data_IF_299731238801
#
_entry.id   IF_299731238801
#
_cell.length_a   1.000
_cell.length_b   1.000
_cell.length_c   1.000
_cell.angle_alpha   90.00
_cell.angle_beta   90.00
_cell.angle_gamma   90.00
#
_symmetry.space_group_name_H-M   'P 1'
#
loop_
_entity.id
_entity.type
_entity.pdbx_description
1 polymer ?
#
# COMPACT_ATOMS: atom_id res chain seq x y z
N UNK A 1 12.90 6.60 10.93
CA UNK A 1 11.90 6.18 9.95
C UNK A 1 12.54 5.70 9.01
N UNK A 2 13.52 6.41 8.30
CA UNK A 2 14.11 5.17 7.15
C UNK A 2 15.00 4.15 8.00
N UNK A 3 15.53 4.48 9.17
CA UNK A 3 16.13 3.36 9.98
C UNK A 3 15.42 2.09 10.37
N UNK A 4 14.31 2.90 10.56
CA UNK A 4 13.04 1.26 10.73
C UNK A 4 12.78 0.26 9.23
N UNK A 5 12.85 0.94 8.36
CA UNK A 5 12.52 0.70 6.95
C UNK A 5 13.68 -0.11 6.44
N UNK A 6 14.75 0.71 7.37
CA UNK A 6 16.19 -0.37 6.44
C UNK A 6 16.70 -1.39 7.29
N UNK A 7 16.11 -1.67 8.87
CA UNK A 7 16.00 -3.04 9.53
C UNK A 7 15.32 -3.69 8.84
N UNK A 8 13.58 -3.45 8.54
CA UNK A 8 12.86 -4.56 8.11
C UNK A 8 13.16 -5.02 6.95
N UNK A 9 13.67 -3.70 5.92
CA UNK A 9 14.31 -4.44 4.50
C UNK A 9 15.26 -5.47 4.81
N UNK A 10 16.04 -5.44 5.91
CA UNK A 10 17.11 -6.33 6.42
C UNK A 10 16.30 -7.58 6.71
N UNK A 11 15.76 -7.67 7.16
CA UNK A 11 15.09 -9.03 7.79
C UNK A 11 13.93 -9.48 6.47
N UNK A 12 13.20 -9.03 5.68
CA UNK A 12 12.54 -9.55 4.38
C UNK A 12 13.41 -9.90 4.05
N UNK A 13 14.90 -9.04 3.32
CA UNK A 13 15.93 -9.77 2.44
C UNK A 13 16.31 -10.92 2.86
N UNK A 14 16.52 -11.52 4.09
CA UNK A 14 16.95 -12.72 4.79
C UNK A 14 15.72 -13.58 5.22
N UNK A 15 14.74 -13.70 4.16
CA UNK A 15 13.74 -14.55 4.02
C UNK A 15 13.69 -15.01 2.74
N UNK A 16 13.59 -16.40 2.54
CA UNK A 16 13.71 -16.74 0.96
C UNK A 16 12.57 -16.91 0.36
N UNK A 17 12.26 -16.51 -0.79
CA UNK A 17 11.76 -15.93 -1.33
C UNK A 17 10.99 -14.42 -1.33
N UNK A 18 11.34 -13.54 -0.84
CA UNK A 18 11.73 -12.42 -0.79
C UNK A 18 12.51 -11.02 -1.05
N UNK A 19 11.77 -9.96 -1.05
CA UNK A 19 12.79 -9.45 -1.79
C UNK A 19 12.73 -7.54 -1.22
N UNK A 20 12.89 -6.87 -0.83
CA UNK A 20 12.55 -6.04 -0.11
C UNK A 20 13.28 -4.97 -1.21
N UNK A 21 12.40 -3.54 -1.55
CA UNK A 21 12.93 -2.80 -2.11
C UNK A 21 12.46 -0.88 -1.49
N UNK A 22 13.42 -0.26 -1.27
CA UNK A 22 13.11 1.07 -0.40
C UNK A 22 13.11 1.98 -1.59
N UNK A 23 12.06 2.78 -1.36
CA UNK A 23 11.22 3.45 -1.93
C UNK A 23 12.25 4.90 -2.06
N UNK A 24 13.40 4.94 -0.93
CA UNK A 24 14.26 5.91 -0.86
C UNK A 24 15.59 4.90 -0.25
N UNK A 25 16.56 5.38 -0.22
CA UNK A 25 18.11 5.23 0.70
C UNK A 25 18.26 6.39 1.15
N UNK A 26 18.22 7.57 1.35
CA UNK A 26 18.96 8.48 2.31
C UNK A 26 17.42 9.94 2.53
N UNK A 27 18.30 10.71 2.77
CA UNK A 27 17.47 11.90 3.26
C UNK A 27 16.60 12.99 2.49
N UNK A 28 15.78 12.73 1.50
CA UNK A 28 15.37 13.55 0.04
C UNK A 28 14.20 13.58 0.21
N UNK A 29 13.46 14.14 -0.56
CA UNK A 29 11.87 14.35 -0.46
C UNK A 29 11.49 13.26 -2.12
N UNK A 30 10.95 12.42 -1.90
CA UNK A 30 9.92 11.60 -2.81
C UNK A 30 8.34 11.84 -3.10
N UNK A 31 8.10 12.45 -4.55
CA UNK A 31 6.34 12.35 -4.39
C UNK A 31 5.80 11.08 -4.52
N UNK A 32 4.82 11.28 -3.99
CA UNK A 32 3.21 10.06 -3.30
C UNK A 32 3.65 9.41 -4.50
N UNK A 33 3.25 9.89 -5.71
CA UNK A 33 3.28 9.40 -6.84
C UNK A 33 4.04 8.23 -7.31
N UNK A 34 5.89 9.37 -7.82
CA UNK A 34 6.75 8.26 -7.52
C UNK A 34 6.78 7.16 -6.84
N UNK A 35 6.60 7.53 -5.31
CA UNK A 35 6.08 6.08 -4.61
C UNK A 35 5.70 4.91 -5.17
N UNK A 36 4.47 5.09 -5.58
CA UNK A 36 3.64 4.47 -6.28
C UNK A 36 4.46 3.85 -7.66
N UNK A 37 4.88 4.53 -8.48
CA UNK A 37 5.71 4.41 -9.80
C UNK A 37 6.71 3.32 -9.68
N UNK A 38 7.59 3.70 -8.75
CA UNK A 38 8.34 2.69 -8.30
C UNK A 38 8.07 1.47 -8.22
N UNK A 39 7.05 1.18 -6.93
CA UNK A 39 6.69 -0.24 -6.31
C UNK A 39 6.26 -0.44 -7.93
N UNK A 40 5.38 -0.19 -8.84
CA UNK A 40 4.97 -0.55 -10.27
C UNK A 40 6.48 -1.29 -11.07
N UNK A 41 7.08 -0.19 -10.99
CA UNK A 41 8.06 -0.80 -11.94
C UNK A 41 9.01 -1.77 -11.39
N UNK A 42 9.01 -1.81 -9.93
CA UNK A 42 9.39 -3.10 -9.40
C UNK A 42 8.42 -4.52 -8.87
N UNK A 43 7.20 -4.15 -9.88
CA UNK A 43 6.60 -5.46 -9.91
C UNK A 43 5.62 -5.32 -8.23
N UNK A 44 6.14 -4.69 -7.35
CA UNK A 44 5.74 -5.00 -6.03
C UNK A 44 4.46 -5.56 -5.60
N UNK A 45 4.27 -6.80 -4.94
CA UNK A 45 3.77 -7.19 -4.21
C UNK A 45 2.52 -6.49 -2.90
N UNK A 46 3.06 -5.50 -2.58
CA UNK A 46 3.16 -5.09 -1.48
C UNK A 46 3.41 -3.78 -1.48
N UNK A 47 2.59 -2.59 -0.63
CA UNK A 47 3.39 -1.06 -0.19
C UNK A 47 3.13 -0.81 0.82
N UNK A 48 4.52 -0.71 2.10
CA UNK A 48 3.97 -0.32 3.16
C UNK A 48 5.09 1.11 3.22
N UNK A 49 4.34 1.85 4.56
CA UNK A 49 4.54 3.09 4.69
C UNK A 49 4.94 3.49 6.18
N UNK A 50 5.76 3.50 7.02
CA UNK A 50 6.12 3.98 8.53
C UNK A 50 5.91 5.71 8.61
N UNK A 51 5.23 6.00 9.51
CA UNK A 51 4.87 7.18 9.95
C UNK A 51 5.08 7.53 11.74
N UNK A 52 5.36 8.66 12.16
CA UNK A 52 5.49 9.24 13.93
C UNK A 52 3.67 9.07 13.90
N UNK A 53 3.55 8.32 14.74
CA UNK A 53 1.84 8.90 15.38
C UNK A 53 1.91 10.57 15.86
N UNK A 54 0.59 10.86 15.52
CA UNK A 54 0.45 12.44 15.51
C UNK A 54 0.36 12.36 16.87
N UNK A 55 -0.01 11.73 17.75
CA UNK A 55 -0.42 11.62 19.28
C UNK A 55 0.64 11.80 20.21
N UNK A 56 1.27 12.28 21.32
CA UNK A 56 1.80 12.42 22.39
C UNK A 56 1.97 11.50 23.18
N UNK A 57 1.48 9.70 22.23
CA UNK A 57 1.32 8.50 23.53
C UNK A 57 3.07 7.27 23.60
N UNK A 58 2.99 7.43 23.74
CA UNK A 58 4.55 6.58 23.96
C UNK A 58 4.50 5.17 23.23
N UNK A 59 3.61 4.63 23.61
CA UNK A 59 3.54 3.16 23.16
C UNK A 59 2.32 2.85 22.24
N UNK A 60 1.80 3.66 21.65
CA UNK A 60 0.74 3.29 20.87
C UNK A 60 1.23 3.39 19.31
N UNK A 61 0.70 1.72 18.46
CA UNK A 61 0.77 2.09 17.60
C UNK A 61 -0.16 1.86 16.76
N UNK A 62 -0.69 2.01 15.53
CA UNK A 62 -1.87 2.32 15.13
C UNK A 62 -1.33 1.40 13.28
N UNK A 63 -2.33 0.71 12.83
CA UNK A 63 -2.24 0.56 11.29
C UNK A 63 -3.62 0.87 10.34
N UNK A 64 -3.26 1.68 9.53
CA UNK A 64 -4.29 2.17 8.48
C UNK A 64 -4.26 1.43 7.14
N UNK A 65 -4.99 0.97 6.56
CA UNK A 65 -5.16 0.91 5.00
C UNK A 65 -5.79 1.55 3.99
N UNK A 66 -5.26 1.98 2.78
CA UNK A 66 -6.40 3.03 1.58
C UNK A 66 -7.67 2.50 2.24
N UNK A 67 -8.65 3.26 1.78
CA UNK A 67 -10.18 3.40 1.88
C UNK A 67 -10.71 3.43 0.30
N UNK A 68 -11.34 2.31 -0.42
CA UNK A 68 -11.75 2.42 -1.11
C UNK A 68 -12.97 3.24 -1.00
N UNK A 69 -13.28 4.41 -1.73
CA UNK A 69 -14.14 5.01 -2.64
C UNK A 69 -14.97 4.50 -3.93
N UNK A 70 -16.00 4.19 -4.11
CA UNK A 70 -16.85 4.05 -5.25
C UNK A 70 -16.81 5.21 -6.29
N UNK A 71 -16.12 5.01 -7.44
CA UNK A 71 -16.27 6.27 -8.51
C UNK A 71 -15.13 6.84 -8.68
N UNK A 72 -14.96 7.91 -9.60
CA UNK A 72 -14.06 8.28 -10.66
C UNK A 72 -13.34 9.31 -9.44
N UNK A 73 -12.31 8.88 -8.28
CA UNK A 73 -11.01 9.97 -8.15
C UNK A 73 -9.92 9.80 -8.76
N UNK A 74 -9.12 11.41 -9.08
CA UNK A 74 -8.60 11.74 -10.19
C UNK A 74 -7.28 10.37 -10.15
N UNK A 75 -7.17 10.29 -9.50
CA UNK A 75 -5.38 8.85 -8.98
C UNK A 75 -6.39 7.53 -9.68
N UNK A 76 -7.62 7.51 -9.86
CA UNK A 76 -8.48 6.46 -10.22
C UNK A 76 -8.94 6.37 -11.74
N UNK A 77 -9.05 7.76 -12.56
CA UNK A 77 -9.13 7.88 -13.86
C UNK A 77 -7.90 8.01 -14.41
N UNK A 78 -6.44 9.03 -13.67
CA UNK A 78 -5.38 8.58 -14.26
C UNK A 78 -4.47 7.32 -14.47
N UNK A 79 -5.12 6.19 -13.69
CA UNK A 79 -4.51 5.11 -13.54
C UNK A 79 -5.39 4.25 -14.54
N UNK A 80 -6.43 4.59 -14.89
CA UNK A 80 -7.19 3.90 -16.16
C UNK A 80 -6.65 4.20 -17.63
N UNK A 81 -6.22 6.27 -17.28
CA UNK A 81 -5.72 6.50 -18.69
C UNK A 81 -4.45 5.64 -19.07
N UNK A 82 -3.47 5.36 -17.72
CA UNK A 82 -2.51 4.75 -17.72
C UNK A 82 -2.63 3.22 -18.33
N UNK A 83 -3.17 2.72 -17.97
CA UNK A 83 -3.40 1.17 -17.96
C UNK A 83 -4.05 0.88 -19.88
N UNK A 84 -4.72 2.33 -19.84
CA UNK A 84 -5.32 2.28 -21.59
C UNK A 84 -3.96 2.38 -22.50
N UNK A 85 -2.81 2.50 -22.02
CA UNK A 85 -1.65 2.66 -22.37
C UNK A 85 -0.62 0.94 -22.52
N UNK A 86 -1.11 0.23 -21.25
CA UNK A 86 -0.21 -0.99 -21.00
C UNK A 86 -1.31 -1.92 -20.91
N UNK A 87 -1.75 -3.04 -22.09
CA UNK A 87 -2.56 -3.72 -22.16
C UNK A 87 -2.01 -4.92 -21.52
N UNK A 88 -1.28 -5.12 -20.28
CA UNK A 88 -0.70 -6.24 -19.43
C UNK A 88 -1.13 -6.08 -17.81
N UNK A 89 -1.85 -5.01 -17.28
CA UNK A 89 -2.31 -4.64 -15.98
C UNK A 89 -3.41 -4.56 -15.58
N UNK A 90 -4.54 -5.30 -16.25
CA UNK A 90 -5.57 -6.31 -15.80
C UNK A 90 -5.36 -7.61 -16.03
N UNK A 91 -5.20 -8.60 -14.78
CA UNK A 91 -5.28 -9.70 -15.24
C UNK A 91 -3.90 -10.66 -14.59
N UNK A 92 -4.06 -11.41 -13.54
CA UNK A 92 -3.14 -12.19 -12.83
C UNK A 92 -2.79 -13.17 -13.92
N UNK A 93 -1.56 -13.86 -13.62
CA UNK A 93 -0.79 -15.03 -14.08
C UNK A 93 -1.00 -15.75 -15.47
N UNK A 94 -2.27 -15.33 -16.10
CA UNK A 94 -2.49 -15.69 -17.43
C UNK A 94 -2.94 -14.77 -18.54
N UNK A 95 -2.56 -13.50 -18.30
CA UNK A 95 -2.56 -12.77 -19.46
C UNK A 95 -3.47 -12.42 -20.35
N UNK A 96 -4.55 -12.84 -20.20
CA UNK A 96 -6.38 -12.48 -21.76
C UNK A 96 -7.24 -11.89 -20.89
N UNK A 97 -6.54 -10.48 -20.06
CA UNK A 97 -7.69 -9.37 -19.66
C UNK A 97 -7.41 -8.55 -20.52
N UNK A 98 -7.06 -7.90 -21.44
CA UNK A 98 -6.79 -6.86 -22.08
C UNK A 98 -7.83 -5.68 -21.75
N UNK A 99 -7.72 -4.31 -21.59
CA UNK A 99 -8.75 -3.52 -21.71
C UNK A 99 -8.94 -2.40 -22.53
N UNK A 100 -7.76 -2.83 -23.94
CA UNK A 100 -8.04 -2.05 -24.96
C UNK A 100 -9.36 -2.26 -25.49
N UNK A 101 -10.03 -3.15 -25.59
CA UNK A 101 -11.00 -3.76 -26.55
C UNK A 101 -12.73 -3.52 -25.25
N UNK A 102 -12.36 -3.12 -23.99
CA UNK A 102 -13.49 -2.93 -23.61
C UNK A 102 -14.57 -1.79 -23.45
N UNK A 103 -15.38 -1.29 -23.15
CA UNK A 103 -16.46 -0.35 -23.08
C UNK A 103 -15.92 0.45 -21.92
N UNK A 104 -16.30 1.61 -21.39
CA UNK A 104 -15.82 2.60 -20.32
C UNK A 104 -16.58 2.02 -19.09
N UNK A 105 -18.04 1.48 -19.47
CA UNK A 105 -18.88 0.59 -18.11
C UNK A 105 -18.35 -0.31 -17.29
N UNK A 106 -17.44 -1.36 -18.59
CA UNK A 106 -16.78 -2.61 -18.27
C UNK A 106 -15.48 -2.15 -17.46
N UNK A 107 -14.80 -1.57 -17.97
CA UNK A 107 -13.52 -0.92 -17.47
C UNK A 107 -13.96 -0.29 -16.57
N UNK A 108 -14.73 0.24 -15.88
CA UNK A 108 -15.23 0.90 -14.29
C UNK A 108 -15.39 0.04 -13.76
N UNK A 109 -16.36 -1.10 -13.93
CA UNK A 109 -16.51 -2.51 -12.80
C UNK A 109 -15.31 -3.50 -13.18
N UNK A 110 -14.18 -3.41 -13.37
CA UNK A 110 -13.41 -4.05 -13.59
C UNK A 110 -11.84 -3.69 -12.82
N UNK A 111 -12.18 -2.07 -12.71
CA UNK A 111 -11.75 -1.30 -11.93
C UNK A 111 -11.99 -1.53 -10.03
N UNK A 112 -13.61 -1.22 -10.54
CA UNK A 112 -13.92 -1.73 -8.59
C UNK A 112 -13.88 -2.60 -8.04
N UNK A 113 -14.05 -3.59 -9.08
CA UNK A 113 -13.74 -5.05 -8.64
C UNK A 113 -12.01 -5.51 -7.85
N UNK A 114 -10.88 -5.40 -9.11
CA UNK A 114 -9.89 -5.38 -8.59
C UNK A 114 -9.60 -3.76 -7.07
N UNK A 115 -10.03 -2.58 -6.89
CA UNK A 115 -9.54 -2.04 -5.68
C UNK A 115 -10.33 -3.07 -4.57
N UNK A 116 -11.46 -3.72 -4.93
CA UNK A 116 -11.89 -3.78 -3.78
C UNK A 116 -11.41 -5.54 -3.61
N UNK A 117 -10.51 -6.30 -4.17
CA UNK A 117 -9.54 -7.13 -3.97
C UNK A 117 -9.05 -6.42 -3.32
N UNK A 118 -7.55 -5.65 -4.01
CA UNK A 118 -7.11 -5.11 -3.14
C UNK A 118 -7.02 -4.60 -1.70
N UNK A 119 -8.13 -4.14 -1.44
CA UNK A 119 -8.40 -3.17 -0.29
C UNK A 119 -9.20 -4.27 0.71
N UNK A 120 -9.26 -6.12 0.03
CA UNK A 120 -9.83 -7.05 0.65
C UNK A 120 -7.89 -7.20 1.39
N UNK A 121 -7.29 -7.64 0.68
CA UNK A 121 -5.54 -7.86 0.63
C UNK A 121 -5.20 -7.30 2.22
N UNK A 122 -5.33 -5.75 1.48
CA UNK A 122 -4.32 -4.76 2.60
C UNK A 122 -5.09 -5.14 4.16
N UNK A 123 -6.48 -5.02 4.09
CA UNK A 123 -7.26 -5.46 5.28
C UNK A 123 -6.76 -6.46 5.84
N UNK A 124 -6.55 -7.61 5.39
CA UNK A 124 -6.14 -9.29 5.49
C UNK A 124 -4.80 -9.05 6.11
N UNK A 125 -3.83 -8.51 5.29
CA UNK A 125 -2.25 -7.89 5.72
C UNK A 125 -2.33 -7.20 7.01
N UNK A 126 -2.93 -6.30 6.88
CA UNK A 126 -3.17 -5.20 8.32
C UNK A 126 -3.75 -5.69 9.00
N UNK A 127 -4.20 -6.33 9.48
CA UNK A 127 -5.21 -7.31 10.40
C UNK A 127 -4.11 -8.16 11.34
N UNK A 128 -3.19 -9.20 10.25
CA UNK A 128 -2.20 -9.85 10.66
C UNK A 128 -1.22 -9.22 10.99
N UNK A 129 -1.24 -7.72 11.10
CA UNK A 129 0.07 -6.74 11.81
C UNK A 129 -0.58 -6.62 12.74
N UNK A 130 -1.26 -5.73 12.77
CA UNK A 130 -2.06 -5.35 14.09
C UNK A 130 -2.25 -6.48 15.11
N UNK A 131 -2.47 -7.64 14.60
CA UNK A 131 -2.20 -8.35 15.65
C UNK A 131 -0.58 -8.86 16.10
N UNK A 132 0.40 -9.01 15.20
CA UNK A 132 1.81 -8.78 15.53
C UNK A 132 2.09 -7.64 16.99
N UNK A 133 1.62 -6.29 16.46
CA UNK A 133 2.04 -5.51 17.59
C UNK A 133 1.37 -5.19 18.26
N UNK A 134 0.19 -5.63 18.42
CA UNK A 134 -0.96 -6.02 20.36
C UNK A 134 -0.23 -6.98 20.58
N UNK A 135 0.93 -7.39 19.87
CA UNK A 135 1.34 -8.40 21.17
C UNK A 135 2.71 -7.52 22.22
N UNK A 136 3.25 -7.23 21.20
CA UNK A 136 4.41 -6.16 22.25
C UNK A 136 4.07 -4.96 22.31
N UNK A 137 2.97 -4.05 22.31
CA UNK A 137 2.62 -2.68 21.83
C UNK A 137 0.78 -2.49 22.47
N UNK A 138 1.39 -1.15 22.98
CA UNK A 138 -0.44 -1.46 23.15
C UNK A 138 -1.00 -0.42 21.62
N UNK A 139 -1.97 -0.82 21.33
CA UNK A 139 -2.75 -0.63 20.06
C UNK A 139 -3.28 0.63 20.28
N UNK A 140 -3.18 1.48 19.79
CA UNK A 140 -4.18 2.48 19.75
C UNK A 140 -6.05 2.61 19.34
N UNK A 141 -5.65 1.61 18.69
CA UNK A 141 -7.10 0.79 17.84
C UNK A 141 -6.92 -0.67 17.45
N UNK A 142 -8.03 -0.84 18.10
CA UNK A 142 -8.20 -2.67 17.72
C UNK A 142 -8.04 -3.13 16.48
N UNK A 143 -8.75 -2.41 15.52
CA UNK A 143 -9.09 -2.61 14.26
C UNK A 143 -7.59 -1.47 13.14
N UNK A 144 -7.49 -2.23 11.75
CA UNK A 144 -7.45 -1.48 10.87
C UNK A 144 -8.13 -0.14 10.52
N UNK A 145 -7.55 0.81 10.23
CA UNK A 145 -8.29 1.85 9.98
C UNK A 145 -8.26 1.71 8.75
N UNK A 146 -9.45 2.69 7.79
CA UNK A 146 -9.05 3.05 6.62
C UNK A 146 -9.02 4.18 6.13
N UNK A 147 -8.40 4.93 5.23
CA UNK A 147 -8.16 6.36 4.88
C UNK A 147 -8.24 6.17 3.61
N UNK A 148 -8.40 7.79 3.09
CA UNK A 148 -8.18 7.95 1.53
C UNK A 148 -7.08 8.49 1.41
N UNK A 149 -5.81 8.47 1.53
CA UNK A 149 -4.37 8.75 1.14
C UNK A 149 -3.87 8.53 -0.13
N UNK A 150 -3.65 9.42 -0.83
CA UNK A 150 -3.22 9.32 -1.89
C UNK A 150 -1.71 8.48 -2.19
N UNK A 151 -1.44 7.98 -1.04
CA UNK A 151 0.15 7.10 -1.71
C UNK A 151 -0.64 5.78 -1.48
N UNK A 152 -1.89 5.54 -0.81
CA UNK A 152 -2.45 3.98 -0.93
C UNK A 152 -3.66 3.75 -1.80
N UNK A 153 -3.67 4.72 -2.45
CA UNK A 153 -4.96 4.87 -3.85
C UNK A 153 -4.41 4.00 -4.99
N UNK A 154 -3.52 3.15 -4.99
CA UNK A 154 -2.99 2.38 -5.94
C UNK A 154 -4.03 0.97 -6.28
N UNK A 155 -4.48 1.22 -7.47
CA UNK A 155 -5.67 -0.33 -7.29
C UNK A 155 -5.35 -1.51 -7.53
N UNK A 156 -3.79 -1.56 -7.74
CA UNK A 156 -3.37 -2.68 -7.85
C UNK A 156 -2.45 -3.08 -7.22
N UNK A 157 -1.69 -2.64 -6.22
CA UNK A 157 -1.06 -2.52 -5.58
C UNK A 157 -1.46 -2.37 -3.95
N UNK A 158 -1.91 -3.89 -2.66
CA UNK A 158 -2.15 -3.58 -1.55
C UNK A 158 -1.04 -2.74 -0.62
N UNK A 159 -1.72 -1.81 -0.06
CA UNK A 159 -1.03 -0.32 0.62
C UNK A 159 -1.30 -0.87 2.25
N UNK A 160 -0.30 -0.78 2.76
CA UNK A 160 -0.65 -0.02 4.24
C UNK A 160 0.34 1.41 4.70
N UNK A 161 0.04 1.73 5.47
CA UNK A 161 0.37 3.12 6.16
C UNK A 161 0.64 2.66 8.05
N UNK A 162 1.72 2.16 8.34
CA UNK A 162 1.89 1.95 9.36
C UNK A 162 2.41 3.40 10.80
N UNK A 163 1.15 3.71 11.31
CA UNK A 163 1.87 4.47 12.56
C UNK A 163 3.00 4.35 14.13
N UNK A 164 3.87 4.49 13.52
CA UNK A 164 4.55 3.95 14.88
C UNK A 164 4.56 5.36 15.90
N UNK A 165 4.72 5.01 17.14
CA UNK A 165 4.66 5.32 18.49
C UNK A 165 5.48 6.22 18.61
N UNK A 166 6.00 7.24 19.20
CA UNK A 166 7.39 8.20 19.32
C UNK A 166 8.72 6.91 19.72
N UNK A 167 9.61 6.99 18.69
CA UNK A 167 10.60 6.51 19.22
C UNK A 167 11.64 7.44 20.38
N UNK A 168 10.90 7.31 20.83
CA UNK A 168 12.07 8.10 22.58
C UNK A 168 12.99 7.12 22.82
N UNK A 169 13.69 6.93 22.55
CA UNK A 169 15.12 6.48 23.10
C UNK A 169 15.00 6.88 24.25
N UNK A 170 15.80 6.28 25.51
CA UNK A 170 16.14 7.39 26.66
C UNK A 170 17.45 7.67 26.34
#
# INVERSE_FOLDING_TARGET
MLEIARRLAAEVNGTEGFKAVLVRDGDYYIGLRQRTALAREQKADFLSRYTPMPLPVHDLKAVRCMRSQRGATSETAQWLADSENRSDLIGGVDGNLSLRDKDQVLRGVLLDLTMTATLNDSLSIGGQVLEQLGRINRLHKSRVEQAGFMVLKSPDIPSLLIEVGFISNP
#
